data_IF_614058120361
#
_entry.id   IF_614058120361
#
_cell.length_a   1.000
_cell.length_b   1.000
_cell.length_c   1.000
_cell.angle_alpha   90.00
_cell.angle_beta   90.00
_cell.angle_gamma   90.00
#
_symmetry.space_group_name_H-M   'P 1'
#
loop_
_entity.id
_entity.type
_entity.pdbx_description
1 polymer ?
#
# COMPACT_ATOMS: atom_id res chain seq x y z
N UNK A 1 -2.92 14.16 6.84
CA UNK A 1 -2.10 13.25 6.77
C UNK A 1 -1.62 13.15 8.43
N UNK A 2 -1.51 12.10 9.14
CA UNK A 2 -0.39 12.48 10.24
C UNK A 2 0.91 11.40 10.30
N UNK A 3 1.93 12.23 10.99
CA UNK A 3 3.33 11.60 10.36
C UNK A 3 3.48 10.84 12.03
N UNK A 4 3.75 9.46 11.48
CA UNK A 4 4.18 8.71 12.37
C UNK A 4 5.30 9.01 13.41
N UNK A 5 6.14 9.97 12.81
CA UNK A 5 6.99 10.52 14.59
C UNK A 5 6.22 11.32 15.42
N UNK A 6 5.66 12.09 14.78
CA UNK A 6 4.75 13.00 16.01
C UNK A 6 3.83 12.07 16.40
N UNK A 7 2.67 11.03 16.05
CA UNK A 7 2.06 9.78 16.67
C UNK A 7 3.37 9.33 18.18
N UNK A 8 4.65 8.73 17.25
CA UNK A 8 5.61 8.36 18.49
C UNK A 8 5.79 8.99 19.61
N UNK A 9 6.10 10.36 19.65
CA UNK A 9 6.22 11.46 20.69
C UNK A 9 5.29 11.36 21.13
N UNK A 10 4.10 11.95 20.98
CA UNK A 10 2.60 11.89 21.47
C UNK A 10 2.75 10.46 22.59
N UNK A 11 2.54 9.53 21.97
CA UNK A 11 2.35 7.87 23.20
C UNK A 11 3.61 8.20 24.37
N UNK A 12 4.38 8.69 24.10
CA UNK A 12 5.48 8.65 24.61
C UNK A 12 5.26 9.74 25.98
N UNK A 13 5.11 11.05 25.60
CA UNK A 13 4.33 11.74 26.90
C UNK A 13 3.19 11.48 26.90
N UNK A 14 2.24 10.86 26.32
CA UNK A 14 0.57 10.35 27.23
C UNK A 14 1.18 9.02 28.33
N UNK A 15 2.90 8.67 28.36
CA UNK A 15 3.19 7.96 29.20
C UNK A 15 4.18 8.52 30.49
N UNK A 16 3.90 10.03 30.12
CA UNK A 16 4.74 10.59 31.32
C UNK A 16 6.02 10.90 31.46
N UNK A 17 6.61 10.47 29.82
CA UNK A 17 8.04 10.20 29.33
C UNK A 17 8.33 11.27 28.49
N UNK A 18 9.45 11.88 28.52
CA UNK A 18 10.06 13.21 28.08
C UNK A 18 10.46 12.20 26.79
N UNK A 19 10.07 12.37 25.32
CA UNK A 19 11.17 12.01 24.40
C UNK A 19 12.15 12.18 23.74
N UNK A 20 13.12 11.39 23.53
CA UNK A 20 14.48 12.03 23.44
C UNK A 20 15.68 12.04 24.75
N UNK A 21 14.99 11.84 25.95
CA UNK A 21 15.53 11.74 27.15
C UNK A 21 15.34 10.26 27.65
N UNK A 22 13.91 10.26 27.96
CA UNK A 22 13.78 8.97 28.48
C UNK A 22 13.71 8.03 27.69
N UNK A 23 13.38 8.16 26.77
CA UNK A 23 12.64 7.13 25.26
C UNK A 23 13.30 7.40 24.24
N UNK A 24 14.31 6.92 23.80
CA UNK A 24 14.64 7.42 22.47
C UNK A 24 14.50 7.00 21.17
N UNK A 25 13.86 7.88 20.23
CA UNK A 25 13.24 7.05 18.56
C UNK A 25 14.26 6.74 18.33
N UNK A 26 14.55 5.85 17.36
CA UNK A 26 15.37 5.41 16.28
C UNK A 26 14.54 5.32 15.25
N UNK A 27 15.30 5.09 13.71
CA UNK A 27 14.96 5.07 12.96
C UNK A 27 15.42 3.86 11.49
N UNK A 28 14.36 3.26 11.73
CA UNK A 28 15.08 1.44 10.99
C UNK A 28 15.13 1.65 9.37
N UNK A 29 14.47 2.87 8.86
CA UNK A 29 14.33 2.87 7.58
C UNK A 29 12.96 1.80 7.23
N UNK A 30 12.55 1.74 6.37
CA UNK A 30 11.17 1.33 5.51
C UNK A 30 11.74 -0.27 5.00
N UNK A 31 10.45 -1.02 5.36
CA UNK A 31 10.68 -2.63 5.19
C UNK A 31 10.46 -2.88 3.70
N UNK A 32 10.91 -3.85 3.10
CA UNK A 32 10.25 -4.43 1.61
C UNK A 32 8.98 -4.03 1.30
N UNK A 33 8.00 -3.09 0.57
CA UNK A 33 6.72 -2.95 0.42
C UNK A 33 5.82 -2.21 1.49
N UNK A 34 6.73 -1.46 2.15
CA UNK A 34 5.89 -0.31 3.18
C UNK A 34 6.37 0.82 2.07
N UNK A 35 5.35 1.66 1.97
CA UNK A 35 5.02 3.26 1.62
C UNK A 35 5.49 4.25 2.38
N UNK A 36 5.64 5.01 2.16
CA UNK A 36 6.28 6.89 3.15
C UNK A 36 4.72 6.76 3.13
N UNK A 37 3.73 7.05 2.57
CA UNK A 37 2.27 7.83 2.30
C UNK A 37 1.55 6.49 1.74
N UNK A 38 0.47 6.87 2.24
CA UNK A 38 -0.53 6.07 1.57
C UNK A 38 -1.84 6.89 0.65
N UNK A 39 -2.27 6.42 -0.29
CA UNK A 39 -3.06 6.92 -0.92
C UNK A 39 -5.16 7.00 -0.27
N UNK A 40 -5.31 7.93 -0.51
CA UNK A 40 -6.90 7.64 0.61
C UNK A 40 -7.54 7.64 -0.24
N UNK A 41 -7.58 7.53 -1.80
CA UNK A 41 -7.93 6.88 -2.85
C UNK A 41 -6.84 6.95 -4.06
N UNK A 42 -7.40 5.66 -4.58
CA UNK A 42 -6.59 5.44 -6.15
C UNK A 42 -7.27 6.61 -7.17
N UNK A 43 -6.67 6.64 -8.28
CA UNK A 43 -6.56 7.66 -9.53
C UNK A 43 -7.66 6.66 -10.32
N UNK A 44 -7.64 5.78 -10.17
CA UNK A 44 -9.24 4.80 -10.88
C UNK A 44 -10.27 4.69 -10.37
N UNK A 45 -10.30 5.05 -9.22
CA UNK A 45 -11.46 5.31 -8.42
C UNK A 45 -12.30 6.07 -8.41
N UNK A 46 -13.55 5.50 -9.05
CA UNK A 46 -14.91 6.66 -9.05
C UNK A 46 -15.23 7.21 -7.69
N UNK A 47 -15.40 8.22 -6.84
CA UNK A 47 -15.85 8.51 -5.86
C UNK A 47 -17.29 9.12 -6.11
N UNK A 48 -18.20 9.02 -5.79
CA UNK A 48 -19.58 9.56 -5.35
C UNK A 48 -19.57 9.78 -4.11
N UNK A 49 -20.54 11.69 -4.26
CA UNK A 49 -21.06 11.58 -3.04
C UNK A 49 -22.07 10.49 -2.39
N UNK A 50 -22.40 10.39 -1.02
CA UNK A 50 -23.67 9.61 -1.04
C UNK A 50 -24.27 10.91 0.36
N UNK A 51 -25.59 10.31 0.28
CA UNK A 51 -26.53 11.30 1.26
C UNK A 51 -26.08 12.14 2.54
N UNK A 52 -24.84 11.25 3.44
CA UNK A 52 -24.01 11.94 4.00
C UNK A 52 -22.72 12.68 4.06
N UNK A 53 -22.37 13.87 4.16
CA UNK A 53 -21.52 14.71 3.84
C UNK A 53 -20.19 14.22 4.05
N UNK A 54 -19.66 13.27 5.26
CA UNK A 54 -18.19 12.90 5.02
C UNK A 54 -18.40 11.96 4.63
N UNK A 55 -19.31 10.85 3.33
CA UNK A 55 -19.18 9.04 3.24
C UNK A 55 -19.38 10.01 1.91
N UNK A 56 -18.08 9.37 1.21
CA UNK A 56 -17.81 8.92 0.00
C UNK A 56 -18.00 7.56 -0.61
N UNK A 57 -18.51 7.21 -1.34
CA UNK A 57 -18.87 5.45 -2.17
C UNK A 57 -17.93 5.65 -3.13
N UNK A 58 -16.97 4.61 -3.09
CA UNK A 58 -15.89 4.21 -4.01
C UNK A 58 -16.53 3.51 -4.81
N UNK A 59 -16.80 3.30 -6.49
CA UNK A 59 -16.88 2.65 -7.58
C UNK A 59 -16.08 1.73 -7.31
N UNK A 60 -15.34 0.59 -7.17
CA UNK A 60 -14.45 0.04 -8.00
C UNK A 60 -14.65 -0.62 -8.88
N UNK A 61 -13.96 -1.24 -9.45
CA UNK A 61 -14.14 -2.06 -11.12
C UNK A 61 -15.01 -3.05 -10.85
N UNK A 62 -15.87 -3.83 -11.58
CA UNK A 62 -16.62 -4.68 -11.63
C UNK A 62 -15.55 -5.83 -12.43
N UNK A 63 -15.27 -6.68 -12.03
CA UNK A 63 -14.25 -8.12 -12.60
C UNK A 63 -15.82 -9.25 -12.59
N UNK A 64 -15.77 -10.10 -13.64
CA UNK A 64 -16.06 -10.93 -13.70
C UNK A 64 -16.03 -11.87 -12.58
N UNK A 65 -17.01 -12.59 -12.10
CA UNK A 65 -16.55 -13.98 -11.19
C UNK A 65 -15.72 -14.91 -11.81
N UNK A 66 -15.86 -15.10 -12.74
CA UNK A 66 -15.57 -17.01 -13.41
C UNK A 66 -14.44 -16.13 -13.46
N UNK A 67 -13.67 -15.28 -14.49
CA UNK A 67 -12.26 -14.85 -14.75
C UNK A 67 -11.42 -15.00 -13.31
N UNK A 68 -12.36 -14.22 -12.00
CA UNK A 68 -11.23 -14.16 -10.78
C UNK A 68 -11.21 -15.27 -10.39
N UNK A 69 -11.92 -16.32 -10.19
CA UNK A 69 -11.74 -17.64 -9.74
C UNK A 69 -10.61 -18.36 -10.70
N UNK A 70 -10.70 -18.39 -11.63
CA UNK A 70 -9.95 -18.82 -12.27
C UNK A 70 -8.52 -18.44 -12.25
N UNK A 71 -8.60 -16.79 -12.30
CA UNK A 71 -7.48 -16.32 -11.93
C UNK A 71 -7.20 -16.63 -10.92
N UNK A 72 -7.32 -16.72 -9.50
CA UNK A 72 -6.96 -17.44 -7.81
C UNK A 72 -6.74 -18.84 -7.97
N UNK A 73 -7.36 -19.34 -8.80
CA UNK A 73 -7.17 -20.73 -8.63
C UNK A 73 -5.63 -20.85 -9.73
N UNK A 74 -5.22 -20.68 -10.68
CA UNK A 74 -3.94 -20.09 -11.21
C UNK A 74 -2.66 -19.52 -10.17
N UNK A 75 -3.54 -18.86 -9.66
CA UNK A 75 -2.45 -18.11 -8.69
C UNK A 75 -2.16 -19.12 -7.54
N UNK A 76 -3.00 -20.41 -7.01
CA UNK A 76 -2.86 -20.66 -5.84
C UNK A 76 -1.53 -22.04 -6.62
N UNK A 77 -2.04 -22.18 -7.78
CA UNK A 77 -1.11 -23.41 -8.37
C UNK A 77 0.54 -23.28 -8.72
N UNK A 78 0.75 -21.67 -8.73
CA UNK A 78 1.72 -21.18 -8.98
C UNK A 78 2.79 -20.78 -8.10
N UNK A 79 1.60 -20.71 -6.46
CA UNK A 79 2.33 -20.77 -5.00
C UNK A 79 3.00 -21.96 -4.88
N UNK A 80 2.35 -22.93 -4.98
CA UNK A 80 2.30 -24.45 -4.94
C UNK A 80 3.88 -24.89 -5.42
N UNK A 81 4.53 -24.19 -6.59
CA UNK A 81 5.46 -24.04 -7.39
C UNK A 81 6.81 -23.70 -6.90
N UNK A 82 6.77 -22.88 -6.14
CA UNK A 82 7.86 -21.70 -5.41
C UNK A 82 8.43 -20.64 -6.17
N UNK A 83 7.37 -20.43 -7.20
CA UNK A 83 8.11 -19.52 -7.93
C UNK A 83 7.72 -18.26 -7.97
N UNK A 84 8.48 -17.12 -7.35
CA UNK A 84 7.94 -15.94 -6.75
C UNK A 84 7.80 -14.79 -7.74
N UNK A 85 8.82 -14.73 -9.05
CA UNK A 85 8.58 -14.35 -9.66
C UNK A 85 7.68 -14.41 -10.97
N UNK A 86 6.98 -15.33 -10.78
CA UNK A 86 6.09 -16.09 -11.70
C UNK A 86 4.42 -15.63 -10.86
N UNK A 87 4.70 -15.71 -9.44
CA UNK A 87 3.45 -15.26 -8.32
C UNK A 87 3.06 -13.50 -8.49
N UNK A 88 4.17 -12.97 -8.61
CA UNK A 88 4.14 -11.69 -8.87
C UNK A 88 3.41 -10.89 -10.34
N UNK A 89 4.23 -11.76 -11.13
CA UNK A 89 3.63 -11.93 -12.51
C UNK A 89 1.78 -11.93 -12.44
N UNK A 90 1.48 -13.27 -11.93
CA UNK A 90 0.36 -13.43 -11.81
C UNK A 90 -0.29 -12.36 -11.19
N UNK A 91 -0.03 -11.85 -9.89
CA UNK A 91 -0.44 -10.99 -9.38
C UNK A 91 -1.33 -9.50 -9.89
N UNK A 92 -0.22 -9.45 -10.57
CA UNK A 92 0.11 -7.77 -11.61
C UNK A 92 -1.02 -8.07 -12.67
N UNK A 93 -1.65 -9.40 -13.16
CA UNK A 93 -2.31 -9.68 -14.29
C UNK A 93 -3.60 -9.24 -13.36
N UNK A 94 -3.83 -10.11 -12.61
CA UNK A 94 -5.16 -9.73 -11.75
C UNK A 94 -5.57 -8.83 -10.78
N UNK A 95 -4.50 -8.04 -10.60
CA UNK A 95 -4.57 -6.60 -9.71
C UNK A 95 -3.38 -5.71 -10.78
N UNK A 96 -4.16 -5.26 -11.60
CA UNK A 96 -3.27 -4.67 -12.72
C UNK A 96 -2.56 -2.98 -12.03
N UNK A 97 -3.12 -2.77 -11.23
CA UNK A 97 -2.72 -1.42 -10.06
C UNK A 97 -1.37 -1.94 -8.84
N UNK A 98 -1.22 -3.10 -8.98
CA UNK A 98 -0.04 -3.74 -8.21
C UNK A 98 1.21 -3.40 -8.74
N UNK A 99 1.68 -2.34 -7.76
CA UNK A 99 3.06 -2.33 -8.47
C UNK A 99 4.17 -3.13 -7.67
N UNK A 100 5.24 -4.31 -7.50
CA UNK A 100 5.75 -4.13 -6.63
C UNK A 100 7.29 -2.92 -6.51
N UNK A 101 7.43 -2.71 -5.49
CA UNK A 101 7.66 -1.81 -4.86
C UNK A 101 9.66 -1.71 -5.83
N UNK A 102 9.68 -2.74 -6.59
CA UNK A 102 11.26 -2.86 -6.96
C UNK A 102 11.31 -2.25 -8.32
N UNK A 103 10.19 -1.57 -8.88
CA UNK A 103 9.82 -1.12 -10.27
C UNK A 103 9.76 0.20 -9.83
N UNK A 104 8.63 0.63 -8.46
CA UNK A 104 8.56 1.95 -7.97
C UNK A 104 9.75 2.93 -7.88
N UNK A 105 10.80 2.49 -7.41
CA UNK A 105 12.29 3.37 -7.21
C UNK A 105 12.84 3.56 -8.75
N UNK A 106 12.65 2.88 -9.60
CA UNK A 106 13.09 2.67 -10.93
C UNK A 106 12.13 3.94 -11.96
N UNK A 107 10.74 4.23 -11.42
CA UNK A 107 10.09 5.02 -12.21
C UNK A 107 10.37 6.60 -11.63
N UNK A 108 10.65 6.51 -10.32
CA UNK A 108 11.04 7.84 -9.67
C UNK A 108 12.22 8.33 -9.90
N UNK A 109 13.29 7.70 -9.92
CA UNK A 109 14.64 7.82 -11.22
C UNK A 109 15.01 8.21 -12.69
N UNK A 110 13.79 8.24 -12.79
CA UNK A 110 13.18 8.75 -13.85
C UNK A 110 12.99 9.80 -14.30
N UNK A 111 12.25 10.29 -13.02
CA UNK A 111 11.25 11.42 -13.36
C UNK A 111 12.37 12.84 -12.78
N UNK A 112 13.77 12.93 -11.99
CA UNK A 112 13.98 13.82 -11.51
C UNK A 112 14.79 14.72 -12.96
N UNK A 113 14.01 16.33 -12.78
CA UNK A 113 14.57 16.98 -14.08
C UNK A 113 16.40 17.27 -12.96
N UNK A 114 17.28 17.93 -14.00
CA UNK A 114 18.30 18.11 -14.39
C UNK A 114 18.31 19.50 -13.71
#
# INVERSE_FOLDING_TARGET
>A
PIRIQDLAEAMIRVSGFIPGHDIRIVHTGLRPGEKLHEELFYQDEKLRQSSHPKLLLAQGHVTDLEVLKRGLDHLLETLASGDNERVVRVLQTLVPSYMPRREVEKSAASSLPS
#
